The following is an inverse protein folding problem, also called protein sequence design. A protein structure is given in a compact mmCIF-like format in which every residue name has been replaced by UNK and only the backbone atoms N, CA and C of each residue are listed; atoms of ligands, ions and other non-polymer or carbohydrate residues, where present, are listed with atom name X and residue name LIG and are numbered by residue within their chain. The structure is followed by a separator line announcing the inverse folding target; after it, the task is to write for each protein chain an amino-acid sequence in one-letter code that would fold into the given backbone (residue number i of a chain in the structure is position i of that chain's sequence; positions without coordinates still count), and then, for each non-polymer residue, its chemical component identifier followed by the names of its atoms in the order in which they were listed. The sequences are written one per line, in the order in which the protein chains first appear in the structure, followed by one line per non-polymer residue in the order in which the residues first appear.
data_IF_046577486374
#
_entry.id   IF_046577486374
#
_cell.length_a   1.000
_cell.length_b   1.000
_cell.length_c   1.000
_cell.angle_alpha   90.00
_cell.angle_beta   90.00
_cell.angle_gamma   90.00
#
_symmetry.space_group_name_H-M   'P 1'
#
loop_
_entity.id
_entity.type
_entity.pdbx_description
1 polymer ?
#
# COMPACT_ATOMS: atom_id res chain seq x y z
N UNK A 1 -6.78 5.71 -11.37
CA UNK A 1 -5.26 5.93 -10.89
C UNK A 1 -5.39 4.41 -10.12
N UNK A 2 -3.86 3.16 -10.25
CA UNK A 2 -4.16 2.34 -9.50
C UNK A 2 -2.55 2.33 -9.08
N UNK A 3 -2.65 1.97 -7.64
CA UNK A 3 -1.61 1.86 -6.62
C UNK A 3 -1.37 1.09 -6.06
N UNK A 4 -0.13 0.22 -6.44
CA UNK A 4 -0.12 -0.90 -5.68
C UNK A 4 0.55 -0.44 -4.18
N UNK A 5 0.20 -1.33 -3.18
CA UNK A 5 0.71 -1.57 -2.29
C UNK A 5 2.57 -2.13 -2.41
N UNK A 6 3.42 -0.95 -1.72
CA UNK A 6 4.95 -1.49 -1.78
C UNK A 6 5.24 -2.21 -1.19
N UNK A 7 5.76 -3.25 -1.81
CA UNK A 7 6.71 -4.07 -0.67
C UNK A 7 8.18 -3.60 0.29
N UNK A 8 8.06 -3.33 1.15
CA UNK A 8 9.39 -3.59 1.79
C UNK A 8 10.69 -3.97 1.56
N UNK A 9 11.38 -2.80 1.36
CA UNK A 9 13.13 -3.24 0.70
C UNK A 9 13.09 -4.31 1.23
N UNK A 10 13.43 -5.11 2.36
CA UNK A 10 13.60 -6.30 2.69
C UNK A 10 13.38 -7.13 2.17
N UNK A 11 11.77 -7.54 1.95
CA UNK A 11 11.19 -8.33 0.99
C UNK A 11 11.43 -8.15 -0.15
N UNK A 12 11.40 -7.36 -0.89
CA UNK A 12 11.80 -7.12 -2.53
C UNK A 12 13.31 -7.74 -2.43
N UNK A 13 14.18 -7.47 -1.98
CA UNK A 13 15.27 -8.23 -1.72
C UNK A 13 15.02 -10.01 -1.85
N UNK A 14 14.11 -10.23 -0.95
CA UNK A 14 14.15 -11.87 -0.99
C UNK A 14 13.36 -12.21 -1.85
N UNK A 15 11.97 -11.34 -2.55
CA UNK A 15 11.05 -12.25 -3.53
C UNK A 15 11.69 -12.10 -5.14
N UNK A 16 12.22 -10.85 -4.99
CA UNK A 16 12.83 -9.98 -6.22
C UNK A 16 11.77 -9.76 -6.83
N UNK A 17 10.50 -10.19 -6.63
CA UNK A 17 9.33 -8.76 -7.13
C UNK A 17 8.03 -8.24 -6.36
N UNK A 18 7.40 -7.32 -6.72
CA UNK A 18 6.49 -7.01 -5.79
C UNK A 18 5.06 -7.62 -6.84
N UNK A 19 4.35 -8.39 -5.93
CA UNK A 19 3.10 -8.96 -6.46
C UNK A 19 2.32 -8.13 -6.21
N UNK A 20 2.10 -7.32 -5.81
CA UNK A 20 1.03 -5.98 -5.85
C UNK A 20 0.94 -4.93 -7.00
N UNK A 21 2.33 -5.23 -7.37
CA UNK A 21 2.59 -4.42 -8.97
C UNK A 21 2.24 -5.15 -9.73
N UNK A 22 2.70 -6.55 -9.82
CA UNK A 22 2.15 -7.33 -10.96
C UNK A 22 0.18 -7.20 -11.14
N UNK A 23 -0.01 -7.68 -9.89
CA UNK A 23 -1.65 -7.26 -9.78
C UNK A 23 -2.05 -6.52 -10.83
N UNK A 24 -1.67 -4.73 -10.08
CA UNK A 24 -1.76 -3.22 -10.53
C UNK A 24 -1.25 -3.09 -11.83
N UNK A 25 -0.48 -3.87 -12.82
CA UNK A 25 -0.24 -4.11 -14.26
C UNK A 25 -0.88 -4.96 -14.62
N UNK A 26 -1.28 -5.98 -14.39
CA UNK A 26 -2.79 -6.64 -14.97
C UNK A 26 -3.80 -5.73 -15.12
N UNK A 27 -4.53 -5.27 -14.28
CA UNK A 27 -5.93 -4.50 -13.80
C UNK A 27 -5.54 -3.63 -14.93
N UNK A 28 -4.31 -2.85 -15.21
CA UNK A 28 -4.57 -1.53 -16.19
C UNK A 28 -4.21 -1.50 -17.33
N UNK A 29 -4.08 -3.04 -17.72
CA UNK A 29 -4.31 -3.79 -19.05
C UNK A 29 -5.07 -3.78 -19.48
N UNK A 30 -6.18 -4.76 -18.89
CA UNK A 30 -7.43 -4.68 -19.26
C UNK A 30 -8.47 -3.71 -18.93
N UNK A 31 -8.15 -2.52 -17.97
CA UNK A 31 -8.85 -1.50 -17.93
C UNK A 31 -8.52 -0.29 -18.43
N UNK A 32 -7.25 -0.55 -18.67
CA UNK A 32 -6.49 1.04 -19.60
C UNK A 32 -6.24 1.69 -18.59
N UNK A 33 -6.62 1.85 -17.33
CA UNK A 33 -6.08 2.35 -16.15
C UNK A 33 -4.70 2.55 -15.86
N UNK A 34 -4.13 3.68 -15.70
CA UNK A 34 -2.58 4.33 -15.39
C UNK A 34 -2.58 3.47 -13.82
N UNK A 35 -1.11 2.90 -14.03
CA UNK A 35 -0.64 2.52 -13.00
C UNK A 35 0.66 3.44 -12.08
N UNK A 36 0.33 3.97 -10.87
CA UNK A 36 1.56 4.82 -10.60
C UNK A 36 2.07 3.90 -9.63
N UNK A 37 3.30 5.06 -9.37
CA UNK A 37 4.10 4.82 -8.29
C UNK A 37 4.36 5.71 -7.10
N UNK A 38 3.15 6.61 -6.70
CA UNK A 38 3.22 7.48 -5.53
C UNK A 38 3.11 6.88 -4.14
N UNK A 39 2.60 5.60 -3.92
CA UNK A 39 2.97 4.97 -2.77
C UNK A 39 4.40 4.19 -2.61
N UNK A 40 5.05 4.55 -0.83
CA UNK A 40 6.09 4.42 -1.60
C UNK A 40 6.19 3.42 0.01
N UNK A 41 6.95 2.61 0.62
CA UNK A 41 7.56 2.06 2.12
C UNK A 41 8.74 2.79 2.35
N UNK A 42 8.88 3.57 3.44
CA UNK A 42 9.82 4.44 3.92
C UNK A 42 10.87 3.51 4.40
N UNK A 43 12.19 3.65 3.98
CA UNK A 43 13.14 2.71 3.84
C UNK A 43 13.59 3.17 5.85
N UNK A 44 14.43 2.11 6.47
CA UNK A 44 15.04 2.31 7.73
C UNK A 44 14.27 2.55 8.58
N UNK A 45 13.70 1.98 8.36
CA UNK A 45 12.37 2.46 9.57
C UNK A 45 12.46 1.56 10.68
N UNK A 46 12.80 1.69 11.95
CA UNK A 46 13.88 1.12 13.27
C UNK A 46 12.91 -0.11 13.42
N UNK A 47 13.36 -1.33 13.89
CA UNK A 47 13.21 -2.76 13.87
C UNK A 47 12.29 -2.73 15.62
N UNK A 48 11.58 -1.83 16.23
CA UNK A 48 11.04 -2.09 17.06
C UNK A 48 10.25 -3.35 17.34
N UNK A 49 11.44 -3.93 18.36
CA UNK A 49 10.90 -5.26 18.68
C UNK A 49 9.65 -5.56 19.95
N UNK A 50 9.73 -4.41 21.00
CA UNK A 50 9.36 -4.67 22.26
C UNK A 50 7.96 -4.17 21.96
N UNK A 51 6.89 -4.44 21.35
CA UNK A 51 6.14 -3.32 21.13
C UNK A 51 4.76 -4.24 21.63
N UNK A 52 3.47 -3.32 21.77
CA UNK A 52 2.11 -3.84 21.90
C UNK A 52 1.67 -3.78 20.79
N UNK A 53 0.70 -4.55 20.48
CA UNK A 53 0.01 -4.71 19.18
C UNK A 53 -0.44 -3.76 18.53
N UNK A 54 -0.95 -2.32 19.86
CA UNK A 54 -1.15 -1.05 19.26
C UNK A 54 -0.30 -0.20 18.63
N UNK A 55 1.15 -0.56 19.20
CA UNK A 55 2.29 0.23 18.69
C UNK A 55 2.88 -0.26 17.12
N UNK A 56 2.59 -1.65 17.17
CA UNK A 56 2.95 -2.27 15.90
C UNK A 56 1.85 -1.73 15.15
N UNK A 57 0.24 -1.59 15.29
CA UNK A 57 0.03 -0.98 14.10
C UNK A 57 0.02 0.72 13.63
N UNK A 58 0.43 1.08 14.55
CA UNK A 58 1.16 2.55 14.81
C UNK A 58 2.54 2.47 13.57
N UNK A 59 3.72 1.68 14.25
CA UNK A 59 4.52 1.60 13.19
C UNK A 59 4.07 1.31 11.96
N UNK A 60 3.49 0.65 11.22
CA UNK A 60 2.73 -0.07 10.51
C UNK A 60 2.39 1.42 9.38
N UNK A 61 1.54 1.98 10.29
CA UNK A 61 1.17 3.36 9.26
C UNK A 61 2.33 4.58 8.76
N UNK A 62 3.57 4.50 9.93
CA UNK A 62 4.60 5.19 9.80
C UNK A 62 5.24 4.92 8.45
N UNK A 63 5.03 3.37 8.24
CA UNK A 63 5.55 2.91 7.17
C UNK A 63 5.97 3.39 5.82
N UNK A 64 4.57 3.38 5.46
CA UNK A 64 4.26 3.86 4.30
C UNK A 64 3.90 5.74 4.20
N UNK A 65 4.37 6.13 2.80
CA UNK A 65 4.16 7.34 2.40
C UNK A 65 3.91 7.67 0.96
N UNK A 66 3.38 9.05 0.91
CA UNK A 66 2.85 9.10 -0.74
C UNK A 66 3.85 10.23 -1.59
N UNK A 67 4.35 10.08 -2.58
CA UNK A 67 5.01 11.15 -2.97
C UNK A 67 4.37 11.21 -4.15
N UNK A 68 4.45 13.18 -4.62
CA UNK A 68 3.97 13.53 -5.76
C UNK A 68 2.54 13.87 -5.71
N UNK A 69 2.04 13.81 -4.20
CA UNK A 69 0.75 14.09 -3.36
C UNK A 69 -0.37 14.80 -4.63
N UNK A 70 -0.09 15.70 -5.34
CA UNK A 70 -0.63 16.70 -5.89
C UNK A 70 -0.87 16.19 -7.36
N UNK A 71 -0.52 15.35 -7.64
CA UNK A 71 -0.74 14.48 -8.73
C UNK A 71 -2.10 13.99 -8.60
N UNK A 72 -2.50 13.70 -7.39
CA UNK A 72 -3.38 12.38 -6.70
C UNK A 72 -4.41 13.35 -6.56
N UNK A 73 -4.46 14.75 -6.09
CA UNK A 73 -5.90 15.87 -5.71
C UNK A 73 -6.99 15.60 -6.51
N UNK A 74 -8.39 14.97 -6.18
CA UNK A 74 -9.36 14.92 -6.47
C UNK A 74 -9.72 13.73 -7.61
N UNK A 75 -8.37 12.91 -7.31
CA UNK A 75 -8.49 11.43 -8.38
C UNK A 75 -9.32 10.49 -7.24
N UNK A 76 -10.07 9.39 -7.82
CA UNK A 76 -10.10 8.20 -7.25
C UNK A 76 -9.19 7.58 -7.65
N UNK A 77 -8.73 6.63 -6.01
CA UNK A 77 -6.97 5.86 -6.26
C UNK A 77 -7.90 4.50 -5.76
N UNK A 78 -7.24 3.62 -6.43
CA UNK A 78 -7.83 2.37 -6.62
C UNK A 78 -5.87 1.67 -5.99
N UNK A 79 -6.26 1.41 -4.71
CA UNK A 79 -4.97 0.45 -4.11
C UNK A 79 -5.26 -0.94 -4.02
N UNK A 80 -4.20 -1.35 -4.43
CA UNK A 80 -4.18 -3.27 -4.80
C UNK A 80 -3.44 -3.79 -3.88
N UNK A 81 -3.48 -4.88 -3.55
CA UNK A 81 -2.48 -6.07 -2.85
C UNK A 81 -2.79 -7.42 -3.37
N UNK A 82 -2.12 -8.29 -2.77
CA UNK A 82 -2.57 -9.57 -3.48
C UNK A 82 -3.39 -10.63 -2.72
N UNK A 83 -2.95 -10.50 -1.07
CA UNK A 83 -3.55 -10.89 -0.18
C UNK A 83 -3.59 -9.80 1.38
N UNK A 84 -4.87 -9.73 1.84
CA UNK A 84 -5.05 -9.21 2.70
C UNK A 84 -5.38 -10.23 4.08
N UNK A 85 -4.27 -10.15 4.81
CA UNK A 85 -4.31 -10.76 6.42
C UNK A 85 -4.62 -10.05 7.71
N UNK A 86 -4.87 -9.29 8.29
CA UNK A 86 -5.26 -8.04 9.23
C UNK A 86 -6.28 -7.16 8.52
N UNK A 87 -5.19 -6.64 7.54
CA UNK A 87 -5.84 -5.66 6.86
C UNK A 87 -4.77 -4.53 7.44
N UNK A 88 -3.92 -4.71 8.33
CA UNK A 88 -3.35 -3.68 8.53
C UNK A 88 -2.34 -2.69 7.85
N UNK A 89 -1.73 -3.75 6.84
CA UNK A 89 -1.02 -2.70 5.92
C UNK A 89 -1.75 -2.06 4.44
N UNK A 90 -2.96 -2.84 4.67
CA UNK A 90 -4.11 -1.81 3.70
C UNK A 90 -4.52 -0.32 3.84
N UNK A 91 -4.64 -0.81 5.57
CA UNK A 91 -5.08 0.40 6.19
C UNK A 91 -3.91 1.17 6.54
N UNK A 92 -2.60 1.19 7.06
CA UNK A 92 -1.81 1.84 6.79
C UNK A 92 -1.29 2.96 5.57
N UNK A 93 -1.40 1.97 3.96
CA UNK A 93 -1.59 2.64 3.16
C UNK A 93 -2.83 3.77 2.46
N UNK A 94 -3.52 3.19 2.92
CA UNK A 94 -4.81 3.94 2.69
C UNK A 94 -5.00 5.71 3.36
N UNK A 95 -4.09 5.12 5.07
CA UNK A 95 -4.21 6.41 5.74
C UNK A 95 -3.16 7.55 5.12
N UNK A 96 -2.31 6.72 4.62
CA UNK A 96 -1.35 7.57 4.13
C UNK A 96 -1.62 8.18 2.74
N UNK A 97 -2.51 7.60 2.18
CA UNK A 97 -3.30 8.65 0.68
C UNK A 97 -3.79 9.44 1.49
N UNK A 98 -4.56 9.18 2.39
CA UNK A 98 -5.66 10.18 3.05
C UNK A 98 -5.53 11.29 3.53
N UNK A 99 -4.23 11.33 4.28
CA UNK A 99 -3.46 12.02 5.21
C UNK A 99 -2.34 13.31 4.19
N UNK A 100 -2.18 12.60 3.11
CA UNK A 100 -1.31 13.46 2.15
C UNK A 100 -2.27 14.43 1.05
N UNK A 101 -3.79 13.73 0.58
CA UNK A 101 -4.68 13.96 -0.53
C UNK A 101 -6.09 13.64 0.38
N UNK A 102 -6.65 14.70 1.27
CA UNK A 102 -7.57 14.90 2.18
C UNK A 102 -9.49 14.61 1.30
N UNK A 103 -8.95 15.26 -0.08
CA UNK A 103 -10.26 14.97 -1.43
C UNK A 103 -10.03 14.12 -2.04
N UNK A 104 -9.04 12.94 -1.95
CA UNK A 104 -9.32 11.48 -2.83
C UNK A 104 -9.60 10.55 -2.31
N UNK A 105 -10.76 9.98 -3.17
CA UNK A 105 -11.69 8.83 -3.14
C UNK A 105 -10.62 7.38 -2.94
N UNK A 106 -10.53 6.36 -2.46
CA UNK A 106 -10.08 5.60 -2.00
C UNK A 106 -10.89 4.19 -2.46
N UNK A 107 -10.44 3.58 -2.86
CA UNK A 107 -11.11 2.02 -3.11
C UNK A 107 -10.27 0.84 -2.90
N UNK A 108 -10.21 -0.24 -2.33
CA UNK A 108 -9.28 -1.32 -2.42
C UNK A 108 -9.64 -2.54 -3.21
N UNK A 109 -8.92 -3.23 -3.32
CA UNK A 109 -8.37 -4.64 -4.00
C UNK A 109 -7.62 -5.49 -3.74
N UNK A 110 -8.23 -6.65 -3.31
CA UNK A 110 -7.06 -7.63 -3.11
C UNK A 110 -7.33 -8.70 -4.21
N UNK A 111 -6.87 -10.17 -4.54
CA UNK A 111 -7.01 -11.45 -4.66
C UNK A 111 -7.03 -11.87 -3.69
N UNK A 112 -7.12 -12.28 -2.65
CA UNK A 112 -7.51 -13.20 -1.53
C UNK A 112 -7.73 -12.22 0.13
N UNK A 113 -8.50 -13.23 0.89
CA UNK A 113 -8.11 -12.72 1.65
C UNK A 113 -7.78 -14.06 2.60
N UNK A 114 -6.84 -13.72 3.66
CA UNK A 114 -6.51 -15.21 4.53
C UNK A 114 -6.72 -15.28 5.54
N UNK A 115 -7.29 -16.02 6.63
CA UNK A 115 -8.15 -16.07 7.58
C UNK A 115 -6.77 -16.55 8.41
N UNK A 116 -6.72 -16.03 9.23
CA UNK A 116 -5.52 -16.17 10.85
C UNK A 116 -6.63 -16.51 11.81
N UNK A 117 -6.76 -18.07 11.96
CA UNK A 117 -7.46 -18.60 12.99
C UNK A 117 -6.75 -18.40 13.91
#
# INVERSE_FOLDING_TARGET
LILPVPLHWVKMIRRGYNQSRYLAEGIGKVTGLPVGNHLVAKRGHSTQTSRTDFSRWLNAQSVYAVRDAGVLAGKHILVTDDVITTGATMIACCNAIISAVPDAKVSVLSLGVAHMS
#
